data_IF_561895396012
#
_entry.id   IF_561895396012
#
_cell.length_a   1.000
_cell.length_b   1.000
_cell.length_c   1.000
_cell.angle_alpha   90.00
_cell.angle_beta   90.00
_cell.angle_gamma   90.00
#
_symmetry.space_group_name_H-M   'P 1'
#
loop_
_entity.id
_entity.type
_entity.pdbx_description
1 polymer ?
#
# COMPACT_ATOMS: atom_id res chain seq x y z
N UNK A 1 80.63 39.99 -33.94
CA UNK A 1 79.48 40.87 -33.14
C UNK A 1 78.38 39.92 -32.88
N UNK A 2 78.98 38.74 -31.83
CA UNK A 2 78.55 38.47 -30.50
C UNK A 2 76.94 38.37 -30.07
N UNK A 3 76.47 37.19 -30.07
CA UNK A 3 74.81 37.26 -28.91
C UNK A 3 75.66 35.23 -28.97
N UNK A 4 76.16 35.02 -27.78
CA UNK A 4 76.04 34.65 -26.23
C UNK A 4 74.83 33.92 -26.41
N UNK A 5 75.16 32.65 -26.12
CA UNK A 5 74.39 31.13 -25.41
C UNK A 5 73.85 31.36 -24.09
N UNK A 6 72.44 31.00 -24.06
CA UNK A 6 71.89 30.43 -22.81
C UNK A 6 70.91 29.87 -22.84
N UNK A 7 71.64 28.13 -22.44
CA UNK A 7 70.44 27.55 -22.41
C UNK A 7 69.08 27.39 -21.60
N UNK A 8 67.87 26.50 -21.75
CA UNK A 8 66.42 25.95 -21.65
C UNK A 8 67.20 25.18 -20.11
N UNK A 9 66.10 25.68 -19.36
CA UNK A 9 65.71 25.03 -17.98
C UNK A 9 63.89 24.89 -18.16
N UNK A 10 63.80 23.41 -18.12
CA UNK A 10 62.33 22.50 -18.28
C UNK A 10 62.06 22.59 -17.35
N UNK A 11 60.84 23.22 -16.25
CA UNK A 11 60.62 23.10 -15.39
C UNK A 11 59.20 22.22 -15.77
N UNK A 12 58.94 20.91 -15.49
CA UNK A 12 57.97 19.92 -15.82
C UNK A 12 56.50 20.14 -14.65
N UNK A 13 55.80 21.36 -15.08
CA UNK A 13 54.75 21.20 -13.91
C UNK A 13 54.09 20.09 -14.48
N UNK A 14 53.78 18.91 -13.53
CA UNK A 14 52.75 17.54 -13.67
C UNK A 14 51.31 18.66 -13.18
N UNK A 15 50.45 19.33 -14.11
CA UNK A 15 49.55 19.99 -13.87
C UNK A 15 48.18 18.49 -14.08
N UNK A 16 48.30 17.76 -13.18
CA UNK A 16 46.82 17.00 -13.52
C UNK A 16 45.83 18.55 -13.28
N UNK A 17 45.35 17.93 -14.61
CA UNK A 17 43.78 18.73 -15.05
C UNK A 17 42.74 18.09 -14.14
N UNK A 18 42.78 18.57 -13.18
CA UNK A 18 41.29 18.28 -12.54
C UNK A 18 40.17 19.15 -13.33
N UNK A 19 39.61 18.16 -14.42
CA UNK A 19 38.65 18.31 -14.31
C UNK A 19 37.43 17.98 -13.40
N UNK A 20 36.72 18.90 -13.31
CA UNK A 20 35.24 19.21 -12.55
C UNK A 20 34.69 18.10 -13.13
N UNK A 21 34.38 17.13 -12.65
CA UNK A 21 33.42 15.81 -12.50
C UNK A 21 31.92 16.73 -12.69
N UNK A 22 31.61 17.62 -13.52
CA UNK A 22 30.01 17.94 -14.30
C UNK A 22 29.59 16.65 -14.30
N UNK A 23 29.27 16.45 -12.48
CA UNK A 23 27.93 14.91 -12.32
C UNK A 23 26.82 15.81 -13.33
N UNK A 24 26.26 15.65 -14.62
CA UNK A 24 24.95 15.39 -15.04
C UNK A 24 24.65 14.61 -14.40
N UNK A 25 24.19 14.67 -12.63
CA UNK A 25 22.76 13.69 -12.36
C UNK A 25 22.05 14.04 -13.39
N UNK A 26 21.95 12.65 -14.30
CA UNK A 26 20.83 12.35 -15.19
C UNK A 26 19.67 12.59 -13.97
N UNK A 27 18.85 13.06 -13.32
CA UNK A 27 17.70 13.07 -13.15
C UNK A 27 17.08 11.54 -13.94
N UNK A 28 17.57 10.29 -13.72
CA UNK A 28 16.11 9.44 -14.28
C UNK A 28 14.90 10.33 -13.72
N UNK A 29 14.13 10.65 -14.72
CA UNK A 29 12.88 11.07 -14.97
C UNK A 29 11.92 9.97 -14.13
N UNK A 30 12.06 9.68 -12.80
CA UNK A 30 11.05 8.41 -12.69
C UNK A 30 9.97 8.86 -12.47
N UNK A 31 8.53 7.96 -13.47
CA UNK A 31 7.35 8.30 -13.75
C UNK A 31 6.77 8.05 -12.40
N UNK A 32 7.08 7.85 -11.18
CA UNK A 32 6.24 7.82 -10.17
C UNK A 32 7.15 7.68 -8.92
N UNK A 33 6.21 7.79 -8.14
CA UNK A 33 6.83 7.66 -6.91
C UNK A 33 8.01 5.92 -6.25
N UNK A 34 9.09 6.24 -5.47
CA UNK A 34 9.81 5.04 -5.33
C UNK A 34 8.93 3.83 -4.78
N UNK A 35 7.75 4.21 -3.98
CA UNK A 35 7.18 3.19 -3.46
C UNK A 35 6.06 2.68 -4.50
N UNK A 36 6.04 2.90 -5.95
CA UNK A 36 5.52 2.11 -6.41
C UNK A 36 6.55 1.36 -7.22
N UNK A 37 7.49 1.89 -7.38
CA UNK A 37 8.69 1.38 -8.78
C UNK A 37 9.62 0.03 -8.64
N UNK A 38 8.77 -0.62 -7.13
CA UNK A 38 9.31 -1.97 -6.87
C UNK A 38 8.21 -3.19 -7.14
N UNK A 39 6.85 -2.38 -7.79
CA UNK A 39 5.92 -3.09 -8.07
C UNK A 39 6.17 -3.49 -9.98
N UNK A 40 6.54 -4.18 -10.43
CA UNK A 40 6.90 -3.82 -12.14
C UNK A 40 5.52 -4.00 -12.54
N UNK A 41 5.57 -2.98 -13.53
CA UNK A 41 4.28 -2.99 -13.92
C UNK A 41 3.38 -1.89 -13.41
N UNK A 42 3.22 -1.41 -12.42
CA UNK A 42 2.90 -0.83 -11.67
C UNK A 42 1.72 0.46 -12.26
N UNK A 43 0.53 0.23 -12.11
CA UNK A 43 -0.35 1.72 -12.76
C UNK A 43 0.06 2.86 -12.56
N UNK A 44 0.39 3.12 -11.47
CA UNK A 44 1.54 4.57 -11.12
C UNK A 44 1.98 5.46 -11.71
N UNK A 45 3.00 4.31 -12.26
CA UNK A 45 4.39 4.53 -12.68
C UNK A 45 3.78 4.19 -14.32
N UNK A 46 2.53 4.30 -15.42
CA UNK A 46 2.36 4.47 -16.55
C UNK A 46 2.38 6.16 -16.67
N UNK A 47 2.47 5.96 -18.11
CA UNK A 47 2.82 7.33 -18.73
C UNK A 47 1.38 8.03 -19.85
N UNK A 48 1.33 9.17 -19.37
CA UNK A 48 0.11 9.55 -20.20
C UNK A 48 0.69 9.24 -21.79
N UNK A 49 -0.44 8.78 -22.60
CA UNK A 49 -0.29 8.62 -24.48
C UNK A 49 -0.58 9.85 -25.42
N UNK A 50 -0.10 10.00 -25.97
CA UNK A 50 -0.36 10.58 -27.05
C UNK A 50 -1.83 11.09 -27.45
N UNK A 51 -2.59 9.61 -27.66
CA UNK A 51 -3.97 9.56 -28.04
C UNK A 51 -4.93 10.15 -26.78
N UNK A 52 -4.47 10.14 -25.67
CA UNK A 52 -5.57 10.93 -24.15
C UNK A 52 -5.42 12.25 -23.99
N UNK A 53 -6.26 12.78 -24.69
CA UNK A 53 -7.21 14.01 -24.21
C UNK A 53 -7.81 14.06 -23.20
N UNK A 54 -8.71 15.80 -23.33
CA UNK A 54 -9.55 15.61 -21.85
C UNK A 54 -9.84 14.55 -21.34
N UNK A 55 -8.70 14.45 -20.17
CA UNK A 55 -7.92 13.52 -18.88
C UNK A 55 -8.14 14.40 -17.71
N UNK A 56 -7.93 13.91 -16.63
CA UNK A 56 -8.70 13.91 -15.89
C UNK A 56 -9.94 13.89 -14.84
N UNK A 57 -10.50 14.37 -13.44
CA UNK A 57 -11.83 14.09 -13.08
C UNK A 57 -12.09 15.72 -12.29
N UNK A 58 -12.93 16.66 -12.49
CA UNK A 58 -13.42 17.51 -11.95
C UNK A 58 -13.93 17.45 -10.21
N UNK A 59 -13.84 18.29 -9.42
CA UNK A 59 -14.43 18.52 -8.00
C UNK A 59 -16.07 18.13 -8.10
N UNK A 60 -17.01 18.62 -9.57
CA UNK A 60 -18.09 18.16 -9.50
C UNK A 60 -18.20 16.65 -9.42
N UNK A 61 -17.66 16.13 -10.66
CA UNK A 61 -17.40 14.91 -10.75
C UNK A 61 -17.36 13.95 -9.91
N UNK A 62 -15.98 14.36 -9.06
CA UNK A 62 -15.59 13.83 -7.32
C UNK A 62 -16.93 13.18 -6.94
N UNK A 63 -17.92 14.45 -6.27
CA UNK A 63 -19.14 14.58 -6.15
C UNK A 63 -19.99 13.51 -6.19
N UNK A 64 -20.45 13.71 -7.84
CA UNK A 64 -21.29 13.18 -8.37
C UNK A 64 -20.63 11.65 -8.13
N UNK A 65 -19.75 11.27 -8.09
CA UNK A 65 -19.24 9.91 -8.30
C UNK A 65 -19.19 9.50 -7.02
N UNK A 66 -18.98 9.73 -5.48
CA UNK A 66 -18.95 9.96 -4.58
C UNK A 66 -21.22 9.52 -3.98
N UNK A 67 -21.66 10.38 -4.37
CA UNK A 67 -23.18 10.53 -3.95
C UNK A 67 -23.85 9.39 -5.09
N UNK A 68 -23.47 9.08 -6.31
CA UNK A 68 -24.29 8.13 -6.81
C UNK A 68 -24.06 6.79 -6.11
N UNK A 69 -22.98 6.34 -5.63
CA UNK A 69 -22.15 5.50 -5.38
C UNK A 69 -23.06 5.18 -3.75
N UNK A 70 -23.01 5.86 -3.09
CA UNK A 70 -23.49 6.10 -2.27
C UNK A 70 -25.28 6.24 -2.01
N UNK A 71 -26.02 6.93 -3.06
CA UNK A 71 -27.18 6.32 -3.49
C UNK A 71 -27.60 5.12 -3.55
N UNK A 72 -26.98 4.17 -4.21
CA UNK A 72 -27.03 3.17 -4.57
C UNK A 72 -27.26 2.16 -3.95
N UNK A 73 -25.69 2.19 -3.18
CA UNK A 73 -25.83 1.73 -1.98
C UNK A 73 -26.46 1.66 -0.53
N UNK A 74 -27.51 2.51 -0.31
CA UNK A 74 -28.41 3.09 0.67
C UNK A 74 -29.68 2.22 0.26
N UNK A 75 -29.71 1.97 -0.70
CA UNK A 75 -31.03 1.25 -1.20
C UNK A 75 -31.16 -0.06 -1.49
N UNK A 76 -29.68 -0.58 -1.57
CA UNK A 76 -29.97 -2.25 -2.24
C UNK A 76 -30.84 -3.16 -1.37
N UNK A 77 -31.83 -4.19 -1.97
CA UNK A 77 -32.61 -4.40 -1.47
C UNK A 77 -32.42 -6.71 -1.53
N UNK A 78 -32.29 -7.15 -0.66
CA UNK A 78 -32.29 -6.71 0.72
C UNK A 78 -31.59 -5.82 1.31
N UNK A 79 -32.14 -4.89 2.53
CA UNK A 79 -31.15 -4.08 2.70
C UNK A 79 -29.93 -4.73 3.54
N UNK A 80 -28.84 -4.16 3.79
CA UNK A 80 -27.31 -4.27 4.30
C UNK A 80 -27.25 -3.74 5.68
N UNK A 81 -26.84 -5.25 6.62
CA UNK A 81 -26.72 -4.62 8.28
C UNK A 81 -25.41 -3.67 8.51
N UNK A 82 -24.31 -3.73 7.88
CA UNK A 82 -23.52 -2.58 7.61
C UNK A 82 -23.06 -2.46 6.18
N UNK A 83 -23.47 -1.69 5.59
CA UNK A 83 -22.56 -0.97 4.45
C UNK A 83 -22.38 0.15 4.42
N UNK A 84 -20.75 0.11 4.33
CA UNK A 84 -20.09 1.60 4.65
C UNK A 84 -20.35 2.33 3.78
N UNK A 85 -20.58 3.86 4.21
CA UNK A 85 -20.94 5.41 3.77
C UNK A 85 -19.15 5.23 2.69
N UNK A 86 -18.96 5.72 1.31
CA UNK A 86 -18.07 5.81 0.42
C UNK A 86 -17.84 6.91 0.63
N UNK A 87 -16.26 7.40 0.12
CA UNK A 87 -15.89 8.78 0.60
C UNK A 87 -14.34 8.84 -0.47
N UNK A 88 -14.44 9.80 -1.24
CA UNK A 88 -13.39 10.08 -1.88
C UNK A 88 -11.84 10.06 -1.53
N UNK A 89 -10.99 9.46 -2.40
CA UNK A 89 -9.33 9.30 -1.84
C UNK A 89 -8.19 9.80 -3.59
N UNK A 90 -7.90 10.53 -2.94
CA UNK A 90 -7.38 10.93 -4.05
C UNK A 90 -5.52 10.16 -4.58
N UNK A 91 -5.36 9.35 -3.51
CA UNK A 91 -4.22 8.39 -3.79
C UNK A 91 -4.27 7.45 -4.75
N UNK A 92 -5.69 6.51 -4.46
CA UNK A 92 -6.48 5.81 -5.51
C UNK A 92 -7.23 6.37 -6.72
N UNK A 93 -7.96 7.87 -6.81
CA UNK A 93 -7.92 8.67 -7.44
C UNK A 93 -6.42 8.83 -8.80
N UNK A 94 -5.31 9.24 -8.32
CA UNK A 94 -4.03 9.40 -9.24
C UNK A 94 -3.46 8.02 -9.90
N UNK A 95 -3.85 6.73 -8.98
CA UNK A 95 -3.57 5.55 -9.42
C UNK A 95 -4.74 5.02 -11.24
N UNK A 96 -6.17 5.29 -10.56
CA UNK A 96 -6.98 5.27 -11.73
C UNK A 96 -7.05 6.37 -12.82
N UNK A 97 -6.61 7.32 -12.69
CA UNK A 97 -6.14 8.39 -13.58
C UNK A 97 -4.64 8.48 -14.85
N UNK A 98 -3.72 7.56 -13.54
CA UNK A 98 -2.59 6.99 -14.21
C UNK A 98 -3.27 5.77 -15.49
N UNK A 99 -4.10 4.88 -15.05
CA UNK A 99 -4.25 4.03 -15.58
C UNK A 99 -5.51 4.70 -16.77
N UNK A 100 -6.53 5.46 -16.73
CA UNK A 100 -6.92 6.15 -17.68
C UNK A 100 -6.25 6.87 -18.99
N UNK A 101 -5.21 7.42 -18.61
CA UNK A 101 -4.26 8.04 -19.15
C UNK A 101 -3.47 7.02 -19.74
N UNK A 102 -3.45 6.13 -19.54
CA UNK A 102 -2.35 4.77 -20.24
C UNK A 102 -3.26 4.34 -21.92
N UNK A 103 -4.83 4.33 -21.61
CA UNK A 103 -5.31 3.98 -22.85
C UNK A 103 -5.25 2.42 -22.99
N UNK A 104 -5.40 1.88 -22.22
CA UNK A 104 -5.25 0.41 -22.11
C UNK A 104 -6.61 -0.39 -22.61
N UNK A 105 -7.57 0.46 -22.90
CA UNK A 105 -9.20 -0.08 -23.11
C UNK A 105 -9.40 -0.79 -21.69
N UNK A 106 -10.81 -1.74 -22.36
CA UNK A 106 -11.74 -2.59 -20.91
C UNK A 106 -10.83 -3.80 -20.29
N UNK A 107 -9.32 -3.78 -20.42
CA UNK A 107 -8.73 -4.61 -19.77
C UNK A 107 -8.40 -4.06 -18.48
N UNK A 108 -8.63 -5.22 -16.97
CA UNK A 108 -7.85 -4.96 -15.83
C UNK A 108 -6.57 -4.80 -15.73
N UNK A 109 -6.27 -4.11 -15.12
CA UNK A 109 -4.50 -4.68 -14.53
C UNK A 109 -4.48 -5.28 -13.19
N UNK A 110 -3.39 -5.96 -12.99
CA UNK A 110 -3.26 -6.62 -12.18
C UNK A 110 -3.06 -6.36 -10.81
N UNK A 111 -3.95 -7.11 -9.56
CA UNK A 111 -4.30 -6.35 -8.91
C UNK A 111 -3.10 -5.82 -7.84
N UNK A 112 -1.85 -6.28 -7.94
CA UNK A 112 -0.90 -6.02 -7.42
C UNK A 112 -0.06 -4.29 -8.14
N UNK A 113 -0.76 -4.48 -9.78
CA UNK A 113 -0.03 -2.95 -10.27
C UNK A 113 -1.04 -1.92 -9.94
N UNK A 114 -1.95 -2.16 -9.52
CA UNK A 114 -2.89 -1.16 -8.58
C UNK A 114 -3.35 -1.12 -7.43
N UNK A 115 -2.36 -1.51 -6.24
CA UNK A 115 -1.95 -1.80 -4.95
C UNK A 115 -1.06 -0.39 -4.16
N UNK A 116 -1.77 -0.26 -3.68
CA UNK A 116 -0.90 1.30 -2.79
C UNK A 116 0.07 -0.03 -1.65
N UNK A 117 0.93 -0.03 -1.54
CA UNK A 117 1.99 -0.64 -0.35
C UNK A 117 2.01 0.51 0.72
N UNK A 118 2.10 -0.34 1.92
CA UNK A 118 0.67 -0.53 3.32
C UNK A 118 -0.36 -0.38 3.58
N UNK A 119 -1.15 -0.22 2.13
CA UNK A 119 -2.98 0.24 2.27
C UNK A 119 -3.45 -1.10 2.27
N UNK A 120 -4.58 -1.01 2.17
CA UNK A 120 -5.76 -2.08 1.60
C UNK A 120 -5.39 -3.05 0.56
N UNK A 121 -6.67 -3.71 0.00
CA UNK A 121 -6.22 -4.23 -1.30
C UNK A 121 -7.00 -2.82 -2.35
N UNK A 122 -6.70 -3.03 -3.79
CA UNK A 122 -7.82 -1.89 -4.53
C UNK A 122 -8.36 -3.14 -5.42
N UNK A 123 -9.43 -2.51 -5.80
CA UNK A 123 -11.09 -3.66 -6.33
C UNK A 123 -10.71 -1.98 -8.07
N UNK A 124 -11.66 -2.74 -8.98
CA UNK A 124 -11.21 -1.30 -10.02
C UNK A 124 -13.00 -2.14 -10.67
N UNK A 125 -13.23 -1.28 -11.83
CA UNK A 125 -14.33 -1.28 -12.28
C UNK A 125 -13.53 -0.28 -13.61
N UNK A 126 -13.99 -0.43 -15.02
CA UNK A 126 -13.82 0.12 -15.81
C UNK A 126 -14.94 -0.13 -16.55
N UNK A 127 -15.33 1.32 -17.58
CA UNK A 127 -16.23 1.30 -18.57
C UNK A 127 -16.00 2.14 -19.74
N UNK A 128 -16.27 1.72 -21.13
CA UNK A 128 -15.69 2.79 -21.88
C UNK A 128 -17.47 3.55 -22.92
N UNK A 129 -16.84 4.73 -23.74
CA UNK A 129 -18.42 4.93 -24.50
C UNK A 129 -17.23 5.66 -25.68
N UNK A 130 -18.38 5.52 -27.14
CA UNK A 130 -18.05 5.94 -28.32
C UNK A 130 -18.95 7.46 -28.44
N UNK A 131 -19.67 7.61 -26.88
CA UNK A 131 -20.05 8.96 -26.99
C UNK A 131 -20.12 9.30 -26.12
N UNK A 132 -20.93 10.95 -25.77
CA UNK A 132 -20.79 11.39 -24.08
C UNK A 132 -21.50 10.69 -23.14
N UNK A 133 -21.25 10.44 -22.32
CA UNK A 133 -21.37 9.85 -21.11
C UNK A 133 -21.02 10.13 -19.80
N UNK A 134 -22.03 11.36 -18.78
CA UNK A 134 -21.47 11.39 -17.50
C UNK A 134 -21.07 10.62 -16.63
N UNK A 135 -20.55 10.82 -15.62
CA UNK A 135 -19.99 10.17 -13.98
C UNK A 135 -21.71 9.50 -14.14
N UNK A 136 -22.70 9.93 -13.32
CA UNK A 136 -24.06 9.44 -13.57
C UNK A 136 -24.40 8.29 -14.17
N UNK A 137 -23.98 8.61 -15.26
CA UNK A 137 -24.27 7.57 -16.36
C UNK A 137 -23.69 6.00 -16.14
N UNK A 138 -22.24 6.20 -15.85
CA UNK A 138 -21.60 5.56 -15.88
C UNK A 138 -21.72 4.35 -14.59
N UNK A 139 -22.01 4.83 -13.30
CA UNK A 139 -22.04 4.14 -12.31
C UNK A 139 -23.13 3.64 -12.45
N UNK A 140 -24.32 4.18 -12.96
CA UNK A 140 -25.75 3.87 -13.47
C UNK A 140 -25.28 2.08 -14.37
N UNK A 141 -24.47 2.37 -15.75
CA UNK A 141 -24.45 1.30 -16.18
C UNK A 141 -23.29 -0.12 -14.96
N UNK A 142 -22.62 0.15 -14.30
CA UNK A 142 -22.03 -0.90 -13.14
C UNK A 142 -23.10 -0.94 -12.58
N UNK A 143 -23.87 -0.43 -12.07
CA UNK A 143 -25.16 -0.65 -11.01
C UNK A 143 -26.47 -1.60 -11.71
N UNK A 144 -26.43 -1.43 -12.97
CA UNK A 144 -27.77 -2.21 -13.67
C UNK A 144 -27.48 -3.33 -13.95
N UNK A 145 -26.66 -3.75 -13.78
CA UNK A 145 -26.25 -5.29 -13.15
C UNK A 145 -26.48 -6.14 -12.18
N UNK A 146 -27.37 -4.97 -11.52
CA UNK A 146 -28.12 -5.97 -10.25
C UNK A 146 -29.66 -6.82 -10.34
N UNK A 147 -29.81 -6.44 -12.30
CA UNK A 147 -30.75 -7.39 -12.91
C UNK A 147 -30.19 -8.09 -12.99
N UNK A 148 -29.46 -8.85 -13.25
CA UNK A 148 -28.74 -10.24 -13.40
C UNK A 148 -28.16 -10.71 -11.69
N UNK A 149 -28.02 -9.98 -11.02
CA UNK A 149 -27.61 -10.38 -9.74
C UNK A 149 -28.67 -11.23 -8.97
N UNK A 150 -28.51 -12.45 -7.89
CA UNK A 150 -29.62 -12.62 -6.80
C UNK A 150 -28.48 -12.91 -5.71
N UNK A 151 -28.56 -12.34 -4.32
CA UNK A 151 -28.19 -12.31 -3.33
C UNK A 151 -27.90 -14.12 -3.06
N UNK A 152 -26.64 -14.62 -2.57
CA UNK A 152 -26.38 -15.54 -1.93
C UNK A 152 -26.72 -16.78 -3.05
N UNK A 153 -27.10 -16.93 -4.20
CA UNK A 153 -27.28 -17.13 -5.69
C UNK A 153 -25.77 -17.53 -6.27
N UNK A 154 -25.83 -18.24 -7.16
CA UNK A 154 -24.81 -18.73 -7.98
C UNK A 154 -24.50 -17.70 -9.24
N UNK A 155 -24.02 -16.13 -9.03
CA UNK A 155 -23.47 -15.30 -9.70
C UNK A 155 -22.14 -15.68 -10.47
N UNK A 156 -22.24 -14.77 -11.65
CA UNK A 156 -21.04 -14.88 -12.52
C UNK A 156 -20.29 -13.71 -12.23
N UNK A 157 -19.08 -13.51 -12.32
CA UNK A 157 -18.53 -12.63 -12.08
C UNK A 157 -18.16 -11.30 -13.42
N UNK A 158 -18.35 -12.43 -14.52
CA UNK A 158 -18.52 -11.58 -15.55
C UNK A 158 -19.39 -10.57 -15.83
N UNK A 159 -20.34 -10.82 -15.84
CA UNK A 159 -22.33 -9.85 -15.64
C UNK A 159 -21.98 -9.43 -14.41
N UNK A 160 -22.42 -9.14 -13.27
CA UNK A 160 -22.25 -8.76 -11.88
C UNK A 160 -21.49 -7.72 -11.26
N UNK A 161 -19.74 -8.74 -11.70
CA UNK A 161 -19.35 -8.08 -10.87
C UNK A 161 -18.69 -6.59 -10.50
N UNK A 162 -19.17 -5.31 -11.79
CA UNK A 162 -19.25 -4.11 -11.75
C UNK A 162 -20.21 -3.86 -10.48
N UNK A 163 -21.78 -4.22 -10.36
CA UNK A 163 -22.62 -4.10 -9.18
C UNK A 163 -21.98 -4.28 -8.17
N UNK A 164 -21.63 -5.81 -7.62
CA UNK A 164 -20.84 -6.10 -6.61
C UNK A 164 -19.65 -5.32 -5.98
N UNK A 165 -19.48 -4.41 -6.70
CA UNK A 165 -17.88 -4.06 -6.66
C UNK A 165 -18.93 -2.35 -5.85
N UNK A 166 -19.68 -1.95 -6.85
CA UNK A 166 -20.46 -0.75 -6.30
C UNK A 166 -20.96 -0.96 -4.73
N UNK A 167 -21.82 -1.84 -4.72
CA UNK A 167 -22.33 -2.47 -3.16
C UNK A 167 -22.16 -3.33 -2.68
N UNK A 168 -20.18 -3.43 -2.39
CA UNK A 168 -19.53 -3.72 -1.68
C UNK A 168 -19.40 -3.12 -0.08
N UNK A 169 -19.64 -4.68 0.55
CA UNK A 169 -19.98 -3.72 1.82
C UNK A 169 -18.47 -2.91 2.70
N UNK A 170 -17.34 -3.66 2.32
CA UNK A 170 -16.26 -2.76 3.05
C UNK A 170 -15.33 -2.15 2.58
N UNK A 171 -15.68 -1.79 1.20
CA UNK A 171 -15.42 -0.84 0.24
C UNK A 171 -15.75 0.51 0.68
N UNK A 172 -14.89 1.20 1.49
CA UNK A 172 -15.09 2.60 2.31
C UNK A 172 -14.15 4.03 1.25
N UNK A 173 -13.34 3.17 0.05
CA UNK A 173 -12.89 4.91 -0.14
C UNK A 173 -12.59 4.48 -1.82
N UNK A 174 -12.75 5.71 -2.74
CA UNK A 174 -13.14 5.31 -4.31
C UNK A 174 -11.87 6.34 -4.80
N UNK A 175 -11.56 6.28 -5.94
CA UNK A 175 -10.57 6.76 -6.42
C UNK A 175 -11.05 6.91 -8.59
N UNK A 176 -11.44 7.42 -8.61
CA UNK A 176 -11.67 7.43 -10.31
C UNK A 176 -10.50 8.40 -11.17
N UNK A 177 -10.73 8.08 -12.70
CA UNK A 177 -9.69 8.71 -13.66
C UNK A 177 -10.47 8.84 -14.76
N UNK A 178 -10.57 9.37 -15.54
CA UNK A 178 -11.04 9.54 -17.47
C UNK A 178 -9.91 10.37 -18.02
N UNK A 179 -10.18 9.45 -19.34
CA UNK A 179 -9.06 10.18 -20.29
C UNK A 179 -10.31 9.90 -21.36
N UNK A 180 -10.27 10.54 -22.76
CA UNK A 180 -10.59 10.71 -24.22
C UNK A 180 -9.28 10.08 -24.80
N UNK A 181 -9.82 8.62 -25.35
CA UNK A 181 -8.39 8.17 -25.73
C UNK A 181 -8.66 7.32 -27.33
N UNK A 182 -8.52 8.20 -27.97
CA UNK A 182 -9.18 8.73 -29.59
C UNK A 182 -10.12 9.19 -29.71
N UNK A 183 -11.29 8.13 -30.19
CA UNK A 183 -12.36 8.35 -30.01
C UNK A 183 -13.40 7.36 -28.93
N UNK A 184 -12.84 7.23 -27.75
CA UNK A 184 -13.59 6.48 -27.35
C UNK A 184 -12.87 6.87 -25.34
N UNK A 185 -14.27 7.06 -24.89
CA UNK A 185 -13.84 7.73 -23.65
C UNK A 185 -13.85 6.57 -22.46
N UNK A 186 -12.84 6.88 -21.59
CA UNK A 186 -12.25 5.91 -20.74
C UNK A 186 -12.46 6.01 -19.04
N UNK A 187 -13.13 5.43 -18.86
CA UNK A 187 -13.63 5.34 -17.01
C UNK A 187 -13.31 4.50 -16.69
N UNK A 188 -12.18 4.74 -15.16
CA UNK A 188 -11.54 3.77 -14.31
C UNK A 188 -12.07 4.13 -13.06
N UNK A 189 -12.82 3.70 -11.97
CA UNK A 189 -12.89 3.34 -10.72
C UNK A 189 -12.03 2.73 -10.04
N UNK A 190 -11.59 2.99 -9.25
CA UNK A 190 -10.53 1.93 -8.11
C UNK A 190 -11.61 1.94 -6.82
N UNK A 191 -11.17 0.94 -6.08
CA UNK A 191 -11.78 0.45 -4.72
C UNK A 191 -11.37 0.43 -3.65
N UNK A 192 -11.58 0.71 -2.50
CA UNK A 192 -10.56 0.56 -1.44
C UNK A 192 -11.49 0.00 0.07
N UNK A 193 -11.77 -0.92 0.76
CA UNK A 193 -10.26 -2.12 0.59
C UNK A 193 -11.17 -2.30 -0.73
N UNK A 194 -10.64 -3.34 -1.48
CA UNK A 194 -10.79 -4.13 -3.27
C UNK A 194 -12.25 -5.06 -2.53
N UNK A 195 -13.53 -5.30 -3.43
CA UNK A 195 -14.25 -6.31 -3.19
C UNK A 195 -14.00 -7.67 -4.04
N UNK A 196 -14.99 -7.74 -4.19
CA UNK A 196 -15.37 -9.33 -5.00
C UNK A 196 -14.70 -10.16 -4.65
N UNK A 197 -14.48 -11.15 -3.78
CA UNK A 197 -13.57 -11.85 -2.79
C UNK A 197 -14.84 -13.04 -2.71
N UNK A 198 -16.10 -12.67 -2.58
CA UNK A 198 -17.55 -13.62 -2.55
C UNK A 198 -18.22 -12.91 -3.04
N UNK A 199 -18.23 -13.15 -4.48
CA UNK A 199 -19.36 -12.45 -5.22
C UNK A 199 -21.20 -12.59 -5.51
N UNK A 200 -20.96 -13.79 -4.44
CA UNK A 200 -22.25 -13.92 -4.18
C UNK A 200 -22.99 -13.28 -3.11
N UNK A 201 -21.84 -12.68 -1.97
CA UNK A 201 -22.37 -12.19 -1.47
C UNK A 201 -21.53 -10.84 -0.74
N UNK A 202 -21.96 -9.69 -1.49
CA UNK A 202 -21.02 -8.60 -1.71
C UNK A 202 -21.40 -7.89 0.30
N UNK A 203 -22.68 -7.99 0.33
CA UNK A 203 -23.10 -7.62 2.04
C UNK A 203 -23.71 -8.75 2.62
N UNK A 204 -23.86 -8.68 3.79
CA UNK A 204 -24.89 -9.27 4.59
C UNK A 204 -25.87 -8.72 4.92
N UNK A 205 -27.19 -9.26 4.82
CA UNK A 205 -28.47 -8.85 4.50
C UNK A 205 -29.28 -9.24 6.05
N UNK A 206 -30.00 -7.55 5.97
CA UNK A 206 -30.87 -7.59 7.49
C UNK A 206 -31.15 -6.29 7.79
N UNK A 207 -31.92 -5.50 9.02
CA UNK A 207 -31.86 -4.30 9.04
C UNK A 207 -30.92 -3.05 8.69
N UNK A 208 -31.24 -2.26 8.33
CA UNK A 208 -29.71 -1.59 7.65
C UNK A 208 -29.46 -0.93 9.19
N UNK A 209 -28.23 -0.88 8.68
CA UNK A 209 -27.39 -0.28 10.25
C UNK A 209 -27.66 -0.96 11.25
N UNK A 210 -28.05 -2.26 11.44
CA UNK A 210 -28.14 -2.83 12.28
C UNK A 210 -26.98 -3.82 13.41
N UNK A 211 -25.64 -3.45 12.45
CA UNK A 211 -24.29 -3.62 12.86
C UNK A 211 -23.84 -2.20 13.04
N UNK A 212 -24.12 -1.05 12.32
CA UNK A 212 -23.58 0.18 13.42
C UNK A 212 -24.40 0.88 13.53
N UNK A 213 -25.10 1.48 14.52
CA UNK A 213 -26.80 2.28 14.98
C UNK A 213 -26.24 2.99 15.67
N UNK A 214 -24.74 3.54 16.11
CA UNK A 214 -24.24 4.89 16.18
C UNK A 214 -23.62 5.34 15.40
N UNK A 215 -22.99 5.12 14.34
CA UNK A 215 -22.69 5.45 12.92
C UNK A 215 -23.34 5.24 11.59
N UNK A 216 -25.14 5.50 11.94
CA UNK A 216 -25.76 5.39 10.91
C UNK A 216 -25.96 6.53 10.23
N UNK A 217 -25.78 6.92 9.36
CA UNK A 217 -26.19 7.73 8.04
C UNK A 217 -27.23 7.22 6.65
N UNK A 218 -28.41 7.75 6.55
CA UNK A 218 -28.99 7.14 5.06
C UNK A 218 -29.16 5.53 4.95
N UNK A 219 -29.04 5.02 5.97
CA UNK A 219 -28.63 3.22 6.14
C UNK A 219 -27.40 2.60 5.30
N UNK A 220 -26.30 4.31 5.86
CA UNK A 220 -25.07 3.50 5.48
C UNK A 220 -23.77 3.83 6.58
N UNK A 221 -23.18 2.72 7.06
CA UNK A 221 -22.35 3.27 8.21
C UNK A 221 -21.10 4.19 7.82
N UNK A 222 -20.90 5.74 8.47
CA UNK A 222 -20.69 6.68 8.48
C UNK A 222 -19.31 7.09 9.57
N UNK A 223 -18.34 5.78 9.37
CA UNK A 223 -16.87 6.11 10.16
C UNK A 223 -16.09 7.43 9.87
N UNK A 224 -16.60 8.42 8.96
CA UNK A 224 -15.94 9.53 8.73
C UNK A 224 -15.08 9.30 6.96
N UNK A 225 -15.13 8.49 6.58
CA UNK A 225 -13.98 7.90 5.85
C UNK A 225 -12.98 7.47 6.21
N UNK A 226 -12.98 6.29 7.59
CA UNK A 226 -11.88 5.94 8.00
C UNK A 226 -11.71 4.67 7.28
N UNK A 227 -10.27 4.25 7.12
CA UNK A 227 -10.10 2.73 6.56
C UNK A 227 -9.37 2.13 7.15
N UNK A 228 -9.01 0.72 7.58
CA UNK A 228 -7.72 -0.19 7.61
C UNK A 228 -6.97 -0.47 7.00
N UNK A 229 -5.41 0.22 7.24
CA UNK A 229 -4.62 -0.24 6.25
C UNK A 229 -3.82 -1.28 6.79
N UNK A 230 -2.86 -1.88 6.10
CA UNK A 230 -2.01 -3.19 5.61
C UNK A 230 -3.02 -4.19 6.07
N UNK A 231 -4.40 -4.13 5.59
CA UNK A 231 -5.31 -5.79 5.56
C UNK A 231 -6.28 -5.65 7.02
N UNK A 232 -5.93 -4.59 7.68
CA UNK A 232 -6.79 -4.63 9.32
C UNK A 232 -8.26 -4.43 9.01
N UNK A 233 -9.26 -4.85 9.12
CA UNK A 233 -10.83 -5.30 9.17
C UNK A 233 -11.54 -4.03 10.25
N UNK A 234 -12.40 -3.44 9.91
CA UNK A 234 -12.92 -2.39 9.82
C UNK A 234 -14.72 -2.48 10.94
N UNK A 235 -14.24 -2.57 12.63
CA UNK A 235 -15.57 -2.68 13.31
C UNK A 235 -16.47 -1.53 12.92
N UNK A 236 -17.37 -1.61 12.00
CA UNK A 236 -18.50 -0.17 12.20
C UNK A 236 -19.35 0.24 12.87
N UNK A 237 -19.25 -0.50 14.28
CA UNK A 237 -19.83 -0.40 14.97
C UNK A 237 -18.94 0.53 16.48
N UNK A 238 -17.75 0.16 16.00
CA UNK A 238 -17.25 1.27 16.84
C UNK A 238 -16.52 2.43 15.91
N UNK A 239 -16.49 1.93 14.78
CA UNK A 239 -15.43 3.08 13.58
C UNK A 239 -14.42 2.69 14.59
N UNK A 240 -13.80 1.20 14.09
CA UNK A 240 -12.45 0.88 15.14
C UNK A 240 -11.77 -0.05 13.86
N UNK A 241 -10.53 0.26 13.85
CA UNK A 241 -9.78 -0.92 12.85
C UNK A 241 -9.17 -2.41 14.10
N UNK A 242 -9.21 -3.77 13.37
CA UNK A 242 -8.68 -4.72 14.01
C UNK A 242 -7.41 -4.82 13.19
N UNK A 243 -6.17 -4.83 13.87
CA UNK A 243 -5.23 -5.14 12.50
C UNK A 243 -4.94 -6.40 12.52
N UNK A 244 -4.41 -7.07 11.29
CA UNK A 244 -4.24 -8.35 10.90
C UNK A 244 -3.16 -8.97 11.80
N UNK A 245 -3.46 -10.12 12.23
CA UNK A 245 -2.41 -11.15 12.82
C UNK A 245 -1.14 -11.29 12.42
N UNK A 246 -0.13 -11.83 12.47
CA UNK A 246 0.09 -11.10 14.11
C UNK A 246 -0.25 -9.89 14.79
N UNK A 247 -0.74 -9.45 15.53
CA UNK A 247 -1.56 -7.65 16.29
C UNK A 247 0.40 -7.42 16.64
N UNK A 248 1.12 -7.76 16.82
CA UNK A 248 2.70 -7.18 16.99
C UNK A 248 3.69 -6.63 15.72
N UNK A 249 2.74 -6.84 14.34
CA UNK A 249 3.35 -6.65 13.19
C UNK A 249 2.57 -5.42 13.00
N UNK A 250 1.62 -5.16 12.54
CA UNK A 250 0.91 -3.99 12.55
C UNK A 250 0.19 -3.22 13.27
N UNK A 251 0.41 -1.80 14.00
CA UNK A 251 -0.47 -1.23 14.83
C UNK A 251 -0.91 0.41 14.50
N UNK A 252 -1.66 0.70 15.67
CA UNK A 252 -1.96 2.25 15.38
C UNK A 252 -3.63 2.22 15.41
N UNK A 253 -4.74 3.32 15.38
CA UNK A 253 -5.74 3.72 15.24
C UNK A 253 -6.22 3.18 13.68
N UNK A 254 -5.71 2.97 13.01
CA UNK A 254 -5.92 2.58 11.33
C UNK A 254 -5.08 1.43 10.63
N UNK A 255 -4.08 0.78 11.79
CA UNK A 255 -2.68 -0.28 11.59
C UNK A 255 -1.80 0.29 10.88
N UNK A 256 -1.89 1.74 10.62
CA UNK A 256 -0.85 2.02 10.15
C UNK A 256 0.40 2.23 9.97
N UNK A 257 0.98 1.33 11.20
CA UNK A 257 2.43 1.52 11.92
C UNK A 257 2.97 0.05 11.41
N UNK A 258 4.05 0.08 10.69
CA UNK A 258 4.50 -1.71 10.58
C UNK A 258 5.70 -1.62 11.69
N UNK A 259 5.74 -2.62 12.63
CA UNK A 259 6.06 -2.52 13.90
C UNK A 259 7.00 -4.25 13.34
N UNK A 260 7.37 -4.42 12.36
CA UNK A 260 7.84 -5.70 12.11
C UNK A 260 10.05 -5.77 12.66
N UNK A 261 10.35 -6.26 13.32
CA UNK A 261 11.84 -6.05 13.40
C UNK A 261 11.93 -4.53 14.34
N UNK A 262 10.98 -3.75 14.89
CA UNK A 262 11.46 -2.65 15.31
C UNK A 262 11.75 -3.38 16.99
N UNK A 263 12.49 -2.36 17.60
CA UNK A 263 12.79 -2.66 19.06
C UNK A 263 13.60 -1.42 19.51
N UNK A 264 13.65 -1.30 20.57
CA UNK A 264 14.70 0.08 21.17
C UNK A 264 15.83 -1.12 21.00
N UNK A 265 16.95 0.57 20.34
CA UNK A 265 18.15 0.33 19.93
C UNK A 265 19.09 -0.02 21.32
N UNK A 266 19.22 -0.77 21.88
CA UNK A 266 19.93 -1.27 23.09
C UNK A 266 20.77 -0.04 23.44
N UNK A 267 21.81 0.59 22.70
CA UNK A 267 22.51 1.17 23.12
C UNK A 267 22.83 2.76 23.67
N UNK A 268 20.92 3.04 22.86
CA UNK A 268 20.67 4.13 23.01
C UNK A 268 19.69 4.20 23.66
N UNK A 269 18.58 3.18 23.58
CA UNK A 269 17.59 3.25 25.02
C UNK A 269 17.66 2.43 25.80
N UNK A 270 19.27 2.62 26.75
CA UNK A 270 19.35 2.87 27.83
C UNK A 270 18.91 3.31 29.38
N UNK A 271 19.10 2.88 30.44
CA UNK A 271 18.66 3.50 31.89
C UNK A 271 18.59 4.73 31.73
N UNK A 272 19.32 5.71 30.80
CA UNK A 272 19.05 6.87 30.58
C UNK A 272 18.40 7.64 29.89
N UNK A 273 17.54 7.05 29.05
CA UNK A 273 16.78 7.50 28.28
C UNK A 273 15.45 7.15 29.29
N UNK A 274 14.27 8.30 29.28
CA UNK A 274 13.25 8.35 30.02
C UNK A 274 11.82 8.92 29.00
N UNK A 275 10.67 7.72 29.25
CA UNK A 275 9.33 8.41 28.63
C UNK A 275 9.51 9.77 28.51
N UNK A 276 9.55 10.53 29.58
CA UNK A 276 9.80 11.93 28.84
C UNK A 276 10.70 12.51 27.89
N UNK A 277 11.97 11.72 27.36
CA UNK A 277 12.62 12.10 26.39
C UNK A 277 11.74 11.80 24.69
N UNK A 278 10.48 11.08 25.01
CA UNK A 278 9.96 10.77 23.91
C UNK A 278 9.07 12.24 23.47
N UNK A 279 9.04 12.81 24.06
CA UNK A 279 8.27 14.61 23.89
C UNK A 279 9.29 15.75 23.69
N UNK A 280 10.34 15.58 24.23
CA UNK A 280 11.29 16.33 24.29
C UNK A 280 11.96 16.11 23.07
N UNK A 281 12.65 15.19 22.55
CA UNK A 281 13.57 14.72 21.42
C UNK A 281 12.98 14.30 20.26
N UNK A 282 13.00 15.16 19.09
CA UNK A 282 12.29 14.37 17.66
C UNK A 282 12.71 13.16 17.32
N UNK A 283 13.66 12.43 17.55
CA UNK A 283 14.63 11.26 16.92
C UNK A 283 14.49 10.35 18.21
N UNK A 284 14.05 10.47 19.29
CA UNK A 284 14.05 9.51 20.73
C UNK A 284 12.93 8.57 20.29
N UNK A 285 11.88 9.11 19.75
CA UNK A 285 10.83 7.58 19.36
C UNK A 285 10.55 6.87 18.25
N UNK A 286 11.67 7.36 17.43
CA UNK A 286 12.25 6.54 16.58
C UNK A 286 13.59 5.19 16.65
N UNK A 287 14.38 5.91 17.75
CA UNK A 287 15.68 5.02 18.04
C UNK A 287 15.22 3.92 19.09
N UNK A 288 14.12 4.35 19.75
CA UNK A 288 12.96 4.19 20.86
C UNK A 288 12.01 3.83 21.15
N UNK A 289 11.14 2.49 19.82
CA UNK A 289 9.76 2.99 19.47
C UNK A 289 8.72 1.75 20.74
N UNK A 290 9.71 1.31 21.02
CA UNK A 290 8.65 0.78 22.35
C UNK A 290 8.67 1.54 23.50
N UNK A 291 9.85 2.01 24.11
CA UNK A 291 9.81 2.77 25.13
C UNK A 291 8.78 4.11 25.04
N UNK A 292 9.13 4.56 24.00
CA UNK A 292 8.01 5.45 23.18
C UNK A 292 6.62 5.54 22.71
N UNK A 293 6.37 3.92 23.10
CA UNK A 293 5.05 3.33 22.38
C UNK A 293 4.47 3.57 21.42
N UNK A 294 5.89 3.86 20.34
CA UNK A 294 5.11 3.72 18.75
C UNK A 294 4.52 2.68 18.45
N UNK A 295 5.75 1.91 19.02
CA UNK A 295 5.60 0.21 18.38
C UNK A 295 5.74 -0.72 20.50
N UNK A 296 4.44 -0.70 20.57
CA UNK A 296 4.02 -1.14 21.81
C UNK A 296 4.58 -2.73 21.81
N UNK A 297 4.27 -3.52 20.99
CA UNK A 297 4.32 -4.53 20.70
C UNK A 297 5.56 -5.54 20.42
N UNK A 298 6.99 -4.39 19.89
CA UNK A 298 7.77 -4.60 19.20
C UNK A 298 8.85 -5.67 20.18
N UNK A 299 8.64 -5.54 21.70
CA UNK A 299 9.88 -6.38 22.55
C UNK A 299 9.46 -7.42 22.37
N UNK A 300 8.25 -7.83 22.24
CA UNK A 300 7.48 -9.60 22.53
C UNK A 300 8.26 -10.49 21.69
N UNK A 301 9.56 -11.43 21.97
CA UNK A 301 9.95 -11.99 21.14
C UNK A 301 9.46 -13.61 20.26
N UNK A 302 8.71 -12.97 19.43
CA UNK A 302 8.79 -14.33 18.71
C UNK A 302 9.77 -14.75 17.90
N UNK A 303 10.88 -15.44 17.67
CA UNK A 303 11.59 -16.14 17.03
C UNK A 303 10.64 -16.38 15.59
N UNK A 304 11.22 -15.55 14.37
CA UNK A 304 10.53 -16.22 12.71
C UNK A 304 10.90 -17.58 12.89
N UNK A 305 9.97 -18.09 12.28
CA UNK A 305 10.49 -19.21 12.02
C UNK A 305 11.12 -19.29 10.43
N UNK A 306 12.41 -19.81 10.64
CA UNK A 306 13.23 -20.18 9.77
C UNK A 306 13.74 -19.10 8.56
N UNK A 307 14.88 -19.02 9.23
CA UNK A 307 15.71 -18.27 7.24
C UNK A 307 16.59 -17.32 7.85
N UNK A 308 17.87 -18.09 8.59
CA UNK A 308 19.41 -17.35 7.78
C UNK A 308 20.11 -17.38 8.82
N UNK A 309 21.32 -18.38 9.40
CA UNK A 309 22.42 -18.41 10.03
C UNK A 309 23.24 -17.14 9.60
N UNK A 310 23.95 -16.87 10.24
CA UNK A 310 25.12 -15.83 9.56
C UNK A 310 26.06 -16.94 10.47
N UNK A 311 27.34 -16.55 10.07
CA UNK A 311 28.28 -17.82 10.66
C UNK A 311 28.94 -16.90 11.53
N UNK A 312 29.11 -17.13 13.14
CA UNK A 312 29.72 -16.69 14.42
C UNK A 312 31.08 -17.08 13.72
N UNK A 313 32.00 -15.79 13.59
CA UNK A 313 33.69 -16.44 13.63
C UNK A 313 33.98 -16.55 15.20
N UNK A 314 34.65 -17.81 15.81
CA UNK A 314 34.87 -17.56 16.88
C UNK A 314 35.87 -17.54 16.92
N UNK A 315 36.96 -16.43 17.08
CA UNK A 315 38.54 -16.33 17.75
C UNK A 315 38.92 -15.99 19.15
N UNK A 316 39.06 -17.42 19.55
CA UNK A 316 39.53 -17.38 20.58
C UNK A 316 40.38 -18.16 21.22
N UNK A 317 41.42 -18.69 21.28
CA UNK A 317 42.54 -19.29 21.87
C UNK A 317 42.23 -19.49 23.48
N UNK A 318 42.16 -20.97 23.91
CA UNK A 318 42.44 -20.65 25.42
C UNK A 318 42.87 -22.34 25.66
N UNK A 319 43.87 -22.21 26.00
CA UNK A 319 45.26 -23.55 26.63
C UNK A 319 44.67 -23.97 27.53
N UNK A 320 44.55 -25.13 27.98
CA UNK A 320 44.43 -26.18 29.04
C UNK A 320 45.23 -27.48 28.65
N UNK A 321 46.40 -27.47 29.41
CA UNK A 321 47.35 -28.71 30.26
C UNK A 321 45.96 -29.57 30.64
N UNK A 322 45.87 -30.98 30.37
CA UNK A 322 45.80 -31.68 30.79
C UNK A 322 46.38 -33.34 30.51
N UNK A 323 47.69 -33.94 30.30
CA UNK A 323 48.11 -35.45 31.67
C UNK A 323 47.53 -36.47 30.19
N UNK A 324 48.79 -36.91 29.35
CA UNK A 324 48.09 -38.37 28.75
C UNK A 324 49.02 -39.26 30.09
N UNK A 325 48.19 -40.55 30.21
CA UNK A 325 48.23 -41.53 30.96
C UNK A 325 47.89 -42.95 30.01
N UNK A 326 48.54 -43.78 29.71
CA UNK A 326 48.25 -45.38 28.58
C UNK A 326 48.64 -45.91 29.89
N UNK A 327 47.22 -46.95 29.79
CA UNK A 327 47.66 -48.22 30.18
C UNK A 327 46.59 -49.18 29.31
N UNK A 328 46.89 -50.11 28.29
CA UNK A 328 47.25 -51.11 28.11
C UNK A 328 46.08 -52.30 28.69
N UNK A 329 45.41 -52.90 27.41
CA UNK A 329 44.57 -54.10 27.51
C UNK A 329 45.08 -55.00 28.55
N UNK A 330 44.25 -55.91 29.24
CA UNK A 330 44.13 -57.34 29.26
C UNK A 330 42.66 -58.08 28.87
N UNK A 331 42.51 -59.29 28.23
CA UNK A 331 41.41 -60.04 28.04
C UNK A 331 41.43 -60.93 28.90
N UNK A 332 40.52 -61.91 28.96
CA UNK A 332 40.17 -63.37 29.32
C UNK A 332 39.27 -63.65 30.50
N UNK A 333 38.35 -64.45 29.80
CA UNK A 333 37.60 -65.44 30.41
C UNK A 333 36.36 -65.03 31.98
N UNK A 334 35.06 -65.43 31.46
CA UNK A 334 34.45 -66.68 31.30
C UNK A 334 33.27 -66.46 30.45
#
# INVERSE_FOLDING_TARGET
MKEILTPVIFLTYTGVLFFPCSGHRIERSTSCAQKYQVIPNHSACLQKTAIATDSGISDEDKNVIVSKHNEYRSVVNPPAVAMAKMSWDDEIAMIAQKYADACKGLVHDGGRQRSIPGRFSVGQNLASASYDLDWAGVIKLWYDEVKDFTLGGNNDLMKVGHYTQVVWATSIKIGCGFAVCGSTRSYVCNYGPGGNLDINNPYESGSACSKCPNSCDDNLCDCQGKACENGGTMDFNACACTCKPPTTTYVGPSCQLNCTGQKDRSYICGPQFTPAMCDRFTNVPQDCPTMCKVCPYAGIGFAAPDGGQEPVKSNTRLSILTTMIVLISFRLIF
#
